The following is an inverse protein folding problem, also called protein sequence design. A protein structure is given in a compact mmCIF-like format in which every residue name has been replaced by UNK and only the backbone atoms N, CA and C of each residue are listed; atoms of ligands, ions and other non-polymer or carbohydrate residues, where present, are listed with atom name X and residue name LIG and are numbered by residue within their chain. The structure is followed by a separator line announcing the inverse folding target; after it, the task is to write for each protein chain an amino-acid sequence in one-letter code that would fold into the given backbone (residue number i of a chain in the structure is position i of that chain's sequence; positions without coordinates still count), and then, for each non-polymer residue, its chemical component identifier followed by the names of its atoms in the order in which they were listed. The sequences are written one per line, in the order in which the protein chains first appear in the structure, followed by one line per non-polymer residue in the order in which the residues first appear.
data_IF_341948086860
#
_entry.id   IF_341948086860
#
_cell.length_a   1.000
_cell.length_b   1.000
_cell.length_c   1.000
_cell.angle_alpha   90.00
_cell.angle_beta   90.00
_cell.angle_gamma   90.00
#
_symmetry.space_group_name_H-M   'P 1'
#
loop_
_entity.id
_entity.type
_entity.pdbx_description
1 polymer ?
#
# COMPACT_ATOMS: atom_id res chain seq x y z
N UNK A 1 -20.16 -13.92 -31.79
CA UNK A 1 -19.70 -14.06 -30.08
C UNK A 1 -19.96 -15.51 -29.92
N UNK A 2 -20.74 -16.21 -29.73
CA UNK A 2 -20.80 -17.67 -29.43
C UNK A 2 -20.02 -18.32 -30.30
N UNK A 3 -19.73 -18.38 -31.56
CA UNK A 3 -18.62 -19.30 -31.99
C UNK A 3 -17.19 -18.77 -31.70
N UNK A 4 -17.10 -17.86 -31.32
CA UNK A 4 -15.49 -17.43 -31.40
C UNK A 4 -15.55 -17.93 -29.44
N UNK A 5 -16.42 -18.02 -28.93
CA UNK A 5 -16.08 -18.66 -27.45
C UNK A 5 -15.93 -19.66 -27.62
N UNK A 6 -16.29 -20.68 -28.05
CA UNK A 6 -15.71 -21.99 -28.56
C UNK A 6 -15.10 -21.94 -29.32
N UNK A 7 -14.02 -21.50 -30.21
CA UNK A 7 -12.69 -21.50 -30.79
C UNK A 7 -11.95 -21.17 -29.89
N UNK A 8 -12.21 -20.00 -28.63
CA UNK A 8 -11.27 -19.80 -27.73
C UNK A 8 -10.84 -20.73 -26.76
N UNK A 9 -12.24 -21.29 -26.21
CA UNK A 9 -11.71 -22.37 -25.54
C UNK A 9 -11.19 -23.39 -26.31
N UNK A 10 -11.51 -23.82 -27.02
CA UNK A 10 -10.46 -24.98 -28.20
C UNK A 10 -8.88 -24.49 -27.56
N UNK A 11 -8.40 -23.35 -28.36
CA UNK A 11 -7.42 -22.83 -27.94
C UNK A 11 -6.47 -23.05 -26.48
N UNK A 12 -7.43 -22.56 -25.63
CA UNK A 12 -7.00 -22.52 -24.37
C UNK A 12 -7.14 -24.47 -23.76
N UNK A 13 -7.65 -24.90 -24.65
CA UNK A 13 -7.61 -26.76 -23.98
C UNK A 13 -6.42 -27.41 -24.98
N UNK A 14 -6.18 -27.18 -26.31
CA UNK A 14 -4.92 -27.27 -26.88
C UNK A 14 -3.44 -26.57 -26.69
N UNK A 15 -3.81 -25.73 -26.01
CA UNK A 15 -2.43 -24.98 -25.21
C UNK A 15 -1.73 -25.80 -24.43
N UNK A 16 -0.56 -26.54 -24.12
CA UNK A 16 -0.08 -27.44 -22.98
C UNK A 16 0.16 -26.66 -21.82
N UNK A 17 0.06 -25.20 -21.92
CA UNK A 17 0.24 -24.76 -20.36
C UNK A 17 -0.67 -24.01 -19.60
N UNK A 18 -2.00 -24.68 -20.40
CA UNK A 18 -3.37 -24.03 -20.40
C UNK A 18 -3.39 -22.38 -20.70
N UNK A 19 -2.70 -21.85 -21.63
CA UNK A 19 -2.87 -20.10 -21.29
C UNK A 19 -3.85 -19.70 -22.60
N UNK A 20 -3.96 -18.67 -22.36
CA UNK A 20 -4.91 -17.87 -23.57
C UNK A 20 -4.21 -16.99 -23.96
N UNK A 21 -3.26 -16.47 -25.31
CA UNK A 21 -2.40 -16.12 -25.55
C UNK A 21 -3.05 -14.89 -25.98
N UNK A 22 -2.05 -13.67 -25.25
CA UNK A 22 -2.26 -12.35 -25.54
C UNK A 22 -3.04 -11.90 -27.07
N UNK A 23 -2.85 -12.50 -28.20
CA UNK A 23 -3.99 -11.73 -29.53
C UNK A 23 -5.03 -12.58 -29.46
N UNK A 24 -4.94 -13.36 -28.33
CA UNK A 24 -6.55 -13.51 -28.67
C UNK A 24 -7.75 -12.92 -28.10
N UNK A 25 -6.92 -12.45 -26.60
CA UNK A 25 -7.78 -11.27 -25.65
C UNK A 25 -8.04 -10.24 -26.32
N UNK A 26 -6.88 -9.28 -26.76
CA UNK A 26 -6.98 -8.63 -27.47
C UNK A 26 -7.84 -8.63 -28.56
N UNK A 27 -7.90 -9.72 -29.65
CA UNK A 27 -9.14 -9.45 -30.34
C UNK A 27 -10.43 -10.08 -30.09
N UNK A 28 -10.30 -10.50 -28.53
CA UNK A 28 -12.17 -10.81 -27.95
C UNK A 28 -12.41 -9.25 -27.35
N UNK A 29 -11.29 -8.33 -26.85
CA UNK A 29 -11.77 -7.06 -26.23
C UNK A 29 -12.04 -6.32 -27.24
N UNK A 30 -11.04 -6.31 -28.42
CA UNK A 30 -11.39 -5.14 -29.36
C UNK A 30 -12.87 -5.81 -30.23
N UNK A 31 -13.45 -6.86 -30.23
CA UNK A 31 -14.43 -6.97 -30.72
C UNK A 31 -15.76 -6.73 -29.81
N UNK A 32 -15.20 -6.77 -28.49
CA UNK A 32 -16.19 -5.54 -27.39
C UNK A 32 -16.98 -4.35 -27.56
N UNK A 33 -15.41 -4.08 -27.98
CA UNK A 33 -15.38 -2.28 -28.35
C UNK A 33 -15.77 -1.23 -27.72
N UNK A 34 -16.29 -1.79 -26.63
CA UNK A 34 -17.00 -0.69 -25.47
C UNK A 34 -16.36 -0.65 -24.22
N UNK A 35 -15.51 0.28 -23.81
CA UNK A 35 -13.81 0.26 -22.90
C UNK A 35 -14.96 -0.20 -21.04
N UNK A 36 -15.95 0.33 -21.42
CA UNK A 36 -16.48 0.02 -20.12
C UNK A 36 -17.46 -1.69 -19.76
N UNK A 37 -17.21 -1.89 -20.84
CA UNK A 37 -17.10 -3.46 -20.42
C UNK A 37 -16.23 -3.97 -20.25
N UNK A 38 -15.34 -3.82 -21.18
CA UNK A 38 -13.71 -4.30 -20.69
C UNK A 38 -13.26 -4.45 -19.77
N UNK A 39 -13.37 -2.89 -18.69
CA UNK A 39 -13.35 -2.70 -17.89
C UNK A 39 -13.91 -3.24 -16.12
N UNK A 40 -15.48 -3.65 -17.12
CA UNK A 40 -15.99 -4.62 -15.96
C UNK A 40 -15.54 -6.02 -16.33
N UNK A 41 -15.49 -6.35 -17.15
CA UNK A 41 -14.37 -8.05 -17.73
C UNK A 41 -13.33 -8.10 -16.57
N UNK A 42 -12.36 -6.92 -16.47
CA UNK A 42 -11.27 -6.87 -15.91
C UNK A 42 -11.37 -6.58 -14.31
N UNK A 43 -12.55 -6.07 -13.84
CA UNK A 43 -13.00 -5.89 -12.60
C UNK A 43 -12.94 -7.42 -11.95
N UNK A 44 -14.32 -7.67 -12.80
CA UNK A 44 -14.25 -9.41 -12.48
C UNK A 44 -13.63 -10.56 -12.45
N UNK A 45 -12.54 -10.61 -13.37
CA UNK A 45 -10.97 -11.07 -13.29
C UNK A 45 -10.57 -10.75 -11.55
N UNK A 46 -10.42 -9.29 -11.07
CA UNK A 46 -10.01 -8.97 -9.55
C UNK A 46 -10.43 -9.78 -8.41
N UNK A 47 -11.91 -9.54 -8.67
CA UNK A 47 -12.89 -10.10 -7.77
C UNK A 47 -12.82 -11.86 -7.91
N UNK A 48 -12.66 -12.22 -8.44
CA UNK A 48 -12.52 -13.99 -8.60
C UNK A 48 -11.28 -14.42 -8.03
N UNK A 49 -9.64 -13.87 -7.92
CA UNK A 49 -8.75 -13.67 -7.66
C UNK A 49 -8.97 -13.31 -5.90
N UNK A 50 -9.22 -12.12 -5.82
CA UNK A 50 -9.26 -11.56 -4.68
C UNK A 50 -10.38 -12.78 -3.77
N UNK A 51 -11.70 -13.19 -3.87
CA UNK A 51 -12.53 -14.40 -3.30
C UNK A 51 -11.41 -15.38 -3.14
N UNK A 52 -11.07 -15.87 -4.00
CA UNK A 52 -9.97 -17.33 -2.86
C UNK A 52 -9.02 -16.70 -1.87
N UNK A 53 -8.68 -15.36 -1.67
CA UNK A 53 -7.57 -14.80 -0.59
C UNK A 53 -8.40 -15.59 0.74
N UNK A 54 -7.32 -16.04 1.46
CA UNK A 54 -8.20 -16.16 3.04
C UNK A 54 -9.19 -15.62 3.91
N UNK A 55 -10.17 -15.42 4.29
CA UNK A 55 -10.76 -15.04 4.83
C UNK A 55 -10.40 -13.77 5.89
N UNK A 56 -9.36 -14.16 6.91
CA UNK A 56 -8.55 -13.82 7.62
C UNK A 56 -8.11 -12.65 7.19
N UNK A 57 -7.92 -12.01 5.57
CA UNK A 57 -7.60 -10.71 5.01
C UNK A 57 -9.04 -10.06 4.66
N UNK A 58 -10.57 -10.56 5.10
CA UNK A 58 -11.37 -9.60 4.42
C UNK A 58 -11.72 -8.28 4.77
N UNK A 59 -11.67 -7.96 6.41
CA UNK A 59 -12.36 -6.95 6.77
C UNK A 59 -11.53 -5.55 6.72
N UNK A 60 -10.61 -5.52 6.13
CA UNK A 60 -9.66 -3.77 6.38
C UNK A 60 -8.48 -4.37 5.20
N UNK A 61 -8.37 -5.04 4.30
CA UNK A 61 -7.36 -4.62 3.34
C UNK A 61 -7.31 -3.17 2.72
N UNK A 62 -6.77 -2.43 2.51
CA UNK A 62 -6.57 -1.10 1.53
C UNK A 62 -7.11 -1.29 0.20
N UNK A 63 -6.46 -2.79 -0.21
CA UNK A 63 -6.42 -3.06 -1.58
C UNK A 63 -8.13 -3.25 -1.81
N UNK A 64 -8.87 -3.92 -0.92
CA UNK A 64 -10.22 -3.86 -1.03
C UNK A 64 -10.88 -3.07 -1.24
N UNK A 65 -10.86 -2.16 0.17
CA UNK A 65 -11.03 -0.53 -0.56
C UNK A 65 -11.00 -0.25 -2.27
N UNK A 66 -10.29 -0.24 -2.61
CA UNK A 66 -9.44 0.25 -3.97
C UNK A 66 -10.92 -0.28 -4.76
N UNK A 67 -10.96 -1.94 -4.71
CA UNK A 67 -11.49 -2.94 -5.73
C UNK A 67 -13.32 -2.42 -5.48
N UNK A 68 -13.48 -2.04 -3.82
CA UNK A 68 -14.57 -1.93 -3.82
C UNK A 68 -15.23 -0.17 -4.87
N UNK A 69 -14.65 0.35 -4.73
CA UNK A 69 -14.22 1.84 -4.76
C UNK A 69 -14.37 1.64 -6.68
N UNK A 70 -14.06 0.57 -7.23
CA UNK A 70 -13.82 0.72 -8.57
C UNK A 70 -15.32 0.10 -8.97
N UNK A 71 -15.52 -1.25 -8.25
CA UNK A 71 -17.04 -1.62 -8.49
C UNK A 71 -17.72 -1.32 -8.21
N UNK A 72 -18.43 -0.18 -7.63
CA UNK A 72 -19.18 0.86 -7.17
C UNK A 72 -19.29 1.99 -8.47
N UNK A 73 -17.90 2.24 -8.74
CA UNK A 73 -17.74 3.12 -9.98
C UNK A 73 -18.61 2.15 -11.10
N UNK A 74 -17.89 1.54 -11.62
CA UNK A 74 -18.26 0.22 -12.63
C UNK A 74 -19.81 0.04 -12.94
N UNK A 75 -20.42 -0.58 -11.84
CA UNK A 75 -21.34 -1.09 -11.70
C UNK A 75 -22.85 -0.54 -11.11
N UNK A 76 -22.19 0.62 -10.16
CA UNK A 76 -22.94 1.70 -9.57
C UNK A 76 -23.06 3.24 -10.00
N UNK A 77 -22.64 3.67 -10.63
CA UNK A 77 -21.98 4.71 -11.38
C UNK A 77 -21.72 5.93 -9.64
N UNK A 78 -21.07 5.54 -9.23
CA UNK A 78 -20.79 5.83 -8.13
C UNK A 78 -19.11 6.19 -7.50
N UNK A 79 -18.35 7.40 -7.37
CA UNK A 79 -17.13 8.09 -7.42
C UNK A 79 -16.82 8.36 -9.13
N UNK A 80 -15.18 8.46 -8.83
CA UNK A 80 -14.73 8.87 -9.96
C UNK A 80 -13.41 8.35 -10.54
N UNK A 81 -13.11 8.21 -11.60
CA UNK A 81 -11.94 7.89 -11.83
C UNK A 81 -10.37 8.71 -11.31
N UNK A 82 -11.02 9.56 -11.46
CA UNK A 82 -9.96 10.47 -10.82
C UNK A 82 -9.48 10.54 -9.47
N UNK A 83 -10.75 9.72 -8.04
CA UNK A 83 -10.74 9.37 -6.53
C UNK A 83 -9.76 8.33 -7.29
N UNK A 84 -10.09 7.17 -7.90
CA UNK A 84 -9.93 6.13 -7.62
C UNK A 84 -8.01 6.28 -8.27
N UNK A 85 -7.62 6.66 -8.99
CA UNK A 85 -6.49 6.79 -9.56
C UNK A 85 -5.69 7.53 -8.08
N UNK A 86 -6.14 7.89 -7.56
CA UNK A 86 -5.50 8.52 -6.63
C UNK A 86 -5.25 7.72 -5.20
N UNK A 87 -6.23 6.88 -5.00
CA UNK A 87 -6.46 5.92 -4.39
C UNK A 87 -5.22 4.59 -4.54
N UNK A 88 -4.84 4.38 -6.08
CA UNK A 88 -4.14 3.29 -7.02
C UNK A 88 -2.69 4.10 -6.43
N UNK A 89 -2.65 5.40 -6.68
CA UNK A 89 -1.36 5.93 -6.63
C UNK A 89 -0.61 5.94 -5.29
N UNK A 90 -1.63 5.78 -4.19
CA UNK A 90 -1.40 5.91 -2.83
C UNK A 90 -0.51 4.30 -2.25
N UNK A 91 -0.90 3.51 -3.34
CA UNK A 91 -0.69 2.16 -3.14
C UNK A 91 0.34 1.36 -3.85
N UNK A 92 0.32 2.29 -4.90
CA UNK A 92 1.40 1.86 -6.00
C UNK A 92 2.78 0.88 -5.46
N UNK A 93 3.19 1.77 -4.33
CA UNK A 93 5.01 1.40 -4.35
C UNK A 93 4.71 0.28 -2.95
N UNK A 94 3.23 1.08 -2.56
CA UNK A 94 3.98 -0.34 -1.35
C UNK A 94 3.21 -1.89 -1.75
N UNK A 95 2.53 -2.24 -2.79
CA UNK A 95 2.20 -2.82 -3.64
C UNK A 95 3.69 -3.84 -4.44
N UNK A 96 4.61 -2.88 -4.77
CA UNK A 96 5.61 -3.17 -5.95
C UNK A 96 6.65 -4.00 -5.27
N UNK A 97 6.40 -3.15 -3.55
CA UNK A 97 7.53 -3.99 -2.79
C UNK A 97 7.75 -5.80 -2.36
N UNK A 98 6.42 -6.32 -2.67
CA UNK A 98 6.54 -7.97 -2.67
C UNK A 98 5.52 -8.28 -4.13
N UNK A 99 5.86 -8.75 -4.96
CA UNK A 99 5.02 -9.36 -6.31
C UNK A 99 5.82 -10.72 -6.20
N UNK A 100 6.02 -11.72 -4.96
CA UNK A 100 6.49 -12.93 -5.52
C UNK A 100 5.43 -13.89 -4.89
N UNK A 101 4.61 -13.63 -4.97
CA UNK A 101 3.50 -14.41 -4.33
C UNK A 101 2.12 -14.75 -5.24
N UNK A 102 1.13 -15.64 -4.83
CA UNK A 102 -0.15 -15.15 -5.36
C UNK A 102 -1.12 -13.71 -5.24
N UNK A 103 -1.09 -13.84 -4.36
CA UNK A 103 -1.74 -12.50 -3.19
C UNK A 103 -1.27 -11.31 -3.29
N UNK A 104 0.02 -11.33 -3.81
CA UNK A 104 0.98 -10.24 -4.22
C UNK A 104 0.70 -9.84 -5.69
N UNK A 105 0.82 -10.72 -6.77
CA UNK A 105 0.21 -10.60 -7.73
C UNK A 105 -1.47 -10.42 -8.08
N UNK A 106 -2.61 -10.93 -6.66
CA UNK A 106 -3.87 -10.24 -6.69
C UNK A 106 -3.92 -8.86 -6.24
N UNK A 107 -2.89 -8.11 -5.58
CA UNK A 107 -2.93 -7.14 -4.80
C UNK A 107 -2.19 -5.92 -6.60
N UNK A 108 -1.35 -6.72 -7.44
CA UNK A 108 -0.89 -5.99 -8.37
C UNK A 108 -2.02 -6.05 -9.55
N UNK A 109 -2.72 -6.72 -9.23
CA UNK A 109 -4.06 -6.67 -10.58
C UNK A 109 -5.02 -5.84 -9.96
N UNK A 110 -4.92 -5.17 -8.90
CA UNK A 110 -5.86 -3.94 -8.19
C UNK A 110 -5.62 -2.88 -8.34
N UNK A 111 -4.21 -2.79 -8.47
CA UNK A 111 -3.53 -1.46 -9.22
C UNK A 111 -3.57 -1.55 -10.44
N UNK A 112 -3.32 -2.40 -11.62
CA UNK A 112 -3.27 -2.43 -12.60
C UNK A 112 -4.90 -1.90 -13.33
N UNK A 113 -5.74 -2.67 -12.67
CA UNK A 113 -7.28 -2.53 -12.78
C UNK A 113 -7.92 -0.98 -12.51
N UNK A 114 -7.17 -0.18 -11.60
CA UNK A 114 -7.20 1.50 -11.33
C UNK A 114 -6.78 1.75 -12.12
N UNK A 115 -5.45 1.60 -12.78
CA UNK A 115 -4.97 2.11 -14.38
C UNK A 115 -5.65 2.09 -15.17
N UNK A 116 -6.46 0.40 -15.54
CA UNK A 116 -7.58 0.37 -16.66
C UNK A 116 -8.64 0.95 -16.65
N UNK A 117 -9.39 1.41 -15.64
CA UNK A 117 -10.38 2.30 -15.32
C UNK A 117 -9.78 3.49 -15.68
N UNK A 118 -9.08 4.43 -14.79
CA UNK A 118 -8.63 5.54 -15.46
C UNK A 118 -8.65 6.06 -17.19
N UNK A 119 -7.76 4.82 -17.77
CA UNK A 119 -7.36 5.04 -18.97
C UNK A 119 -8.11 4.47 -19.91
N UNK A 120 -9.17 3.72 -19.97
CA UNK A 120 -10.42 3.19 -20.92
C UNK A 120 -9.89 2.00 -21.70
N UNK A 121 -9.47 1.30 -20.27
CA UNK A 121 -8.34 0.00 -20.81
C UNK A 121 -7.82 -0.18 -21.82
N UNK A 122 -6.98 1.35 -22.03
CA UNK A 122 -6.05 1.15 -23.14
C UNK A 122 -4.95 0.10 -22.94
N UNK A 123 -4.64 -0.44 -22.16
CA UNK A 123 -3.59 -1.28 -21.74
C UNK A 123 -3.66 -2.65 -22.63
N UNK A 124 -5.26 -3.34 -22.69
CA UNK A 124 -5.18 -3.83 -23.39
C UNK A 124 -5.74 -3.32 -25.08
N UNK A 125 -6.53 -2.36 -25.32
CA UNK A 125 -7.25 -2.18 -26.46
C UNK A 125 -6.18 -1.31 -27.29
N UNK A 126 -5.44 -0.74 -26.72
CA UNK A 126 -4.04 0.24 -27.39
C UNK A 126 -2.92 -0.27 -26.86
N UNK A 127 -2.66 -1.50 -27.29
CA UNK A 127 -0.95 -1.50 -26.30
C UNK A 127 -0.27 -1.15 -27.30
N UNK A 128 1.01 -0.19 -26.31
CA UNK A 128 1.69 0.74 -27.24
C UNK A 128 2.52 -0.36 -27.81
N UNK A 129 3.24 -0.42 -29.28
CA UNK A 129 4.33 -0.85 -30.07
C UNK A 129 3.81 -2.79 -30.28
N UNK A 130 2.87 -2.98 -29.96
CA UNK A 130 2.43 -4.00 -30.38
C UNK A 130 2.42 -4.91 -31.60
N UNK A 131 3.21 -5.90 -31.66
CA UNK A 131 3.63 -6.48 -33.16
C UNK A 131 2.65 -8.24 -32.98
N UNK A 132 2.08 -8.61 -32.03
CA UNK A 132 1.17 -9.75 -31.72
C UNK A 132 2.12 -10.74 -30.94
N UNK A 133 3.17 -10.36 -29.85
CA UNK A 133 3.53 -10.94 -29.21
C UNK A 133 2.38 -11.52 -28.29
N UNK A 134 3.49 -12.68 -26.95
CA UNK A 134 2.43 -13.26 -25.96
C UNK A 134 3.12 -12.17 -24.82
N UNK A 135 2.43 -12.38 -23.60
CA UNK A 135 2.74 -12.09 -22.31
C UNK A 135 4.41 -12.20 -22.00
N UNK A 136 5.21 -12.82 -21.97
CA UNK A 136 6.16 -12.80 -21.81
C UNK A 136 7.26 -11.98 -22.59
N UNK A 137 6.84 -11.49 -23.60
CA UNK A 137 7.34 -9.96 -24.33
C UNK A 137 7.63 -8.50 -23.06
N UNK A 138 7.26 -8.75 -22.24
CA UNK A 138 6.51 -7.44 -21.75
C UNK A 138 7.14 -8.07 -19.89
N UNK A 139 7.40 -6.87 -19.55
CA UNK A 139 7.83 -6.80 -17.80
C UNK A 139 6.49 -6.92 -17.72
N UNK A 140 6.30 -7.05 -16.31
CA UNK A 140 5.58 -7.55 -15.54
C UNK A 140 4.12 -6.14 -15.01
N UNK A 141 5.12 -4.91 -15.04
CA UNK A 141 4.08 -3.80 -14.89
C UNK A 141 3.33 -3.24 -16.48
N UNK A 142 3.90 -4.09 -17.55
CA UNK A 142 2.82 -4.01 -18.97
C UNK A 142 1.82 -5.03 -18.74
N UNK A 143 1.72 -5.82 -18.18
CA UNK A 143 1.10 -7.12 -17.78
C UNK A 143 -0.70 -6.55 -18.13
N UNK A 144 -1.41 -7.37 -18.74
CA UNK A 144 -2.98 -6.88 -18.41
C UNK A 144 -3.49 -7.55 -17.10
N UNK A 145 -4.43 -6.93 -16.63
CA UNK A 145 -4.96 -6.90 -15.89
C UNK A 145 -5.56 -8.98 -15.41
N UNK A 146 -6.25 -9.45 -16.52
CA UNK A 146 -6.69 -10.65 -16.77
C UNK A 146 -5.45 -11.31 -16.87
N UNK A 147 -4.32 -11.35 -17.72
CA UNK A 147 -3.46 -12.37 -17.41
C UNK A 147 -2.39 -11.65 -16.15
N UNK A 148 -2.43 -10.84 -15.12
CA UNK A 148 -1.90 -11.25 -13.82
C UNK A 148 -3.24 -11.86 -13.02
N UNK A 149 -4.22 -11.87 -13.06
CA UNK A 149 -5.10 -12.78 -12.23
C UNK A 149 -4.97 -14.07 -12.43
N UNK A 150 -4.17 -14.05 -13.83
CA UNK A 150 -4.45 -15.83 -14.41
C UNK A 150 -2.86 -16.15 -13.79
N UNK A 151 -2.39 -15.49 -13.70
CA UNK A 151 -0.59 -15.80 -12.41
C UNK A 151 -1.09 -15.68 -11.29
N UNK A 152 -1.76 -15.01 -10.46
CA UNK A 152 -2.44 -15.00 -9.22
C UNK A 152 -3.36 -16.20 -8.82
N UNK A 153 -3.94 -17.02 -9.97
CA UNK A 153 -5.09 -18.19 -9.61
C UNK A 153 -3.90 -19.18 -10.01
N UNK A 154 -3.14 -19.80 -10.90
CA UNK A 154 -2.12 -20.62 -11.01
C UNK A 154 -1.02 -20.41 -10.17
N UNK A 155 -0.62 -19.54 -9.69
CA UNK A 155 0.53 -19.63 -8.57
C UNK A 155 1.80 -19.54 -9.58
N UNK A 156 1.39 -19.19 -11.14
CA UNK A 156 2.68 -18.50 -11.88
C UNK A 156 1.93 -18.28 -13.06
N UNK A 157 3.31 -17.51 -13.74
CA UNK A 157 3.13 -17.29 -15.20
C UNK A 157 3.26 -18.79 -16.03
N UNK A 158 2.57 -18.56 -17.24
CA UNK A 158 2.80 -19.73 -18.41
C UNK A 158 4.24 -20.22 -18.69
N UNK A 159 5.15 -19.45 -18.60
CA UNK A 159 6.33 -19.09 -19.08
C UNK A 159 7.67 -20.06 -18.65
N UNK A 160 7.30 -20.05 -17.33
CA UNK A 160 8.45 -20.20 -15.69
C UNK A 160 8.56 -22.03 -15.73
N UNK A 161 7.18 -22.69 -15.99
CA UNK A 161 7.11 -23.93 -15.73
C UNK A 161 6.97 -24.49 -14.34
N UNK A 162 6.14 -23.19 -13.48
CA UNK A 162 6.31 -23.33 -12.12
C UNK A 162 4.35 -23.55 -11.37
N UNK A 163 4.01 -23.20 -12.54
CA UNK A 163 2.51 -22.84 -11.88
C UNK A 163 1.56 -24.20 -12.27
N UNK A 164 0.28 -24.44 -11.89
CA UNK A 164 -0.87 -25.13 -12.02
C UNK A 164 -1.41 -25.25 -13.08
N UNK A 165 -0.87 -25.78 -14.26
CA UNK A 165 -1.57 -25.91 -15.47
C UNK A 165 -3.48 -25.47 -15.51
N UNK A 166 -3.86 -27.11 -15.10
CA UNK A 166 -4.94 -27.22 -15.02
C UNK A 166 -6.21 -26.13 -14.39
N UNK A 167 -5.69 -25.17 -12.95
CA UNK A 167 -6.09 -23.89 -12.76
C UNK A 167 -5.81 -22.77 -13.55
N UNK A 168 -4.85 -22.99 -14.56
CA UNK A 168 -4.67 -21.94 -15.38
C UNK A 168 -5.79 -21.93 -16.66
N UNK A 169 -6.23 -22.96 -16.84
CA UNK A 169 -6.86 -23.69 -17.77
C UNK A 169 -8.38 -23.10 -17.33
N UNK A 170 -8.65 -23.72 -16.20
CA UNK A 170 -9.96 -23.52 -15.63
C UNK A 170 -10.25 -21.81 -15.13
N UNK A 171 -9.10 -20.91 -15.28
CA UNK A 171 -9.38 -19.55 -14.98
C UNK A 171 -9.58 -18.91 -16.72
N UNK A 172 -8.80 -19.15 -17.33
CA UNK A 172 -9.42 -19.29 -18.47
C UNK A 172 -10.73 -19.76 -19.45
N UNK A 173 -10.82 -20.69 -18.97
CA UNK A 173 -12.31 -21.21 -19.52
C UNK A 173 -13.59 -20.62 -18.86
N UNK A 174 -13.35 -19.67 -17.33
CA UNK A 174 -14.27 -19.36 -16.80
C UNK A 174 -14.17 -17.88 -17.46
N UNK A 175 -13.50 -17.23 -17.67
CA UNK A 175 -12.87 -15.79 -18.20
C UNK A 175 -13.71 -15.57 -19.80
N UNK A 176 -13.17 -16.72 -20.50
CA UNK A 176 -14.28 -16.35 -22.09
C UNK A 176 -15.55 -16.58 -21.76
N UNK A 177 -16.34 -17.62 -20.49
CA UNK A 177 -17.97 -17.52 -20.26
C UNK A 177 -18.13 -16.19 -19.29
N UNK A 178 -17.26 -15.60 -18.89
CA UNK A 178 -17.83 -14.53 -17.73
C UNK A 178 -17.89 -13.54 -18.86
N UNK A 179 -16.84 -13.35 -19.77
CA UNK A 179 -16.84 -12.01 -20.70
C UNK A 179 -17.79 -12.40 -21.81
N UNK A 180 -18.31 -13.18 -22.28
CA UNK A 180 -19.30 -13.76 -23.42
C UNK A 180 -20.68 -12.95 -22.20
N UNK A 181 -20.93 -13.35 -20.88
CA UNK A 181 -22.18 -12.96 -20.05
C UNK A 181 -22.07 -11.41 -19.80
N UNK A 182 -20.90 -10.90 -19.53
CA UNK A 182 -21.06 -9.36 -19.31
C UNK A 182 -21.10 -8.94 -21.00
N UNK A 183 -20.79 -9.14 -21.53
CA UNK A 183 -21.08 -8.20 -22.95
C UNK A 183 -22.39 -8.55 -23.13
N UNK A 184 -23.46 -9.36 -23.09
CA UNK A 184 -24.45 -9.87 -23.17
C UNK A 184 -25.41 -8.77 -21.88
N UNK A 185 -24.68 -8.73 -20.86
CA UNK A 185 -25.32 -8.19 -20.03
C UNK A 185 -24.89 -7.20 -18.90
N UNK A 186 -24.31 -6.26 -19.58
CA UNK A 186 -23.05 -5.25 -18.66
C UNK A 186 -23.74 -4.74 -17.94
N UNK A 187 -24.56 -4.77 -17.85
CA UNK A 187 -25.52 -3.96 -16.14
C UNK A 187 -25.38 -5.24 -14.42
N UNK A 188 -24.82 -6.13 -14.93
CA UNK A 188 -25.09 -7.23 -14.16
C UNK A 188 -24.18 -7.55 -13.52
N UNK A 189 -23.77 -7.20 -12.19
CA UNK A 189 -22.92 -7.65 -11.14
C UNK A 189 -22.63 -9.83 -11.95
N UNK A 190 -21.57 -9.80 -12.13
CA UNK A 190 -21.01 -11.20 -12.45
C UNK A 190 -20.97 -11.95 -10.73
N UNK A 191 -19.76 -11.20 -10.11
CA UNK A 191 -19.04 -11.62 -8.48
C UNK A 191 -19.85 -10.51 -8.16
N UNK A 192 -20.16 -10.73 -6.76
CA UNK A 192 -20.56 -9.92 -5.53
C UNK A 192 -19.54 -9.99 -4.66
N UNK A 193 -19.02 -8.61 -4.28
CA UNK A 193 -18.04 -8.43 -3.17
C UNK A 193 -18.54 -8.80 -1.67
N UNK A 194 -17.34 -9.64 -1.01
CA UNK A 194 -18.36 -9.80 0.28
C UNK A 194 -18.59 -8.03 0.80
N UNK A 195 -19.75 -7.77 1.90
CA UNK A 195 -19.88 -6.88 2.36
C UNK A 195 -19.00 -6.45 3.95
N UNK A 196 -18.36 -5.63 3.56
CA UNK A 196 -17.17 -4.97 4.64
C UNK A 196 -18.00 -4.69 6.26
N UNK A 197 -18.19 -5.30 6.85
CA UNK A 197 -18.64 -5.08 8.09
C UNK A 197 -17.41 -4.03 8.87
N UNK A 198 -17.44 -3.13 8.88
CA UNK A 198 -16.98 -1.60 9.61
C UNK A 198 -16.39 -2.31 11.27
N UNK A 199 -16.10 -3.12 11.79
CA UNK A 199 -16.03 -3.51 13.18
C UNK A 199 -14.28 -2.50 13.39
N UNK A 200 -14.59 -0.89 13.56
CA UNK A 200 -13.67 -0.75 14.70
C UNK A 200 -13.51 -0.92 15.84
N UNK A 201 -13.24 -2.36 16.00
CA UNK A 201 -13.05 -2.69 17.36
C UNK A 201 -11.92 -1.95 18.39
N UNK A 202 -12.19 -0.72 19.29
CA UNK A 202 -11.38 -0.41 19.88
C UNK A 202 -10.14 -0.74 20.56
N UNK A 203 -8.78 -0.75 20.11
CA UNK A 203 -7.82 -1.91 20.44
C UNK A 203 -7.12 -0.64 21.20
N UNK A 204 -7.49 -0.61 22.72
CA UNK A 204 -6.48 -0.55 23.83
C UNK A 204 -5.04 -1.42 23.01
N UNK A 205 -4.38 0.30 23.16
CA UNK A 205 -2.83 0.36 22.82
C UNK A 205 -2.05 0.16 24.45
N UNK A 206 -1.44 -0.50 25.33
CA UNK A 206 -0.88 -0.79 26.44
C UNK A 206 -0.19 1.03 26.21
N UNK A 207 0.41 1.08 27.99
CA UNK A 207 1.45 2.10 27.74
C UNK A 207 2.54 1.76 27.66
N UNK A 208 3.22 2.83 27.26
CA UNK A 208 4.49 2.67 26.77
C UNK A 208 5.65 2.34 27.84
N UNK A 209 6.67 2.05 28.44
CA UNK A 209 7.29 1.27 29.41
C UNK A 209 8.70 2.79 28.90
N UNK A 210 9.08 2.59 27.55
CA UNK A 210 10.13 3.22 27.46
C UNK A 210 9.95 4.78 27.65
N UNK A 211 9.40 5.51 27.95
CA UNK A 211 8.98 6.46 28.78
C UNK A 211 9.36 6.97 29.76
N UNK A 212 9.63 5.57 30.95
CA UNK A 212 9.87 5.48 32.35
C UNK A 212 11.60 5.57 32.04
N UNK A 213 12.30 5.26 30.88
CA UNK A 213 13.38 5.63 30.88
C UNK A 213 13.98 6.85 30.76
N UNK A 214 12.97 8.01 30.50
CA UNK A 214 13.20 9.27 30.77
C UNK A 214 13.39 10.17 32.18
N UNK A 215 12.89 9.28 33.21
CA UNK A 215 12.51 9.64 34.42
C UNK A 215 13.92 9.02 35.57
N UNK A 216 14.59 8.08 35.06
CA UNK A 216 15.64 7.45 36.07
C UNK A 216 17.12 8.51 35.89
N UNK A 217 18.11 8.22 37.13
CA UNK A 217 19.41 9.33 37.00
C UNK A 217 20.07 8.22 36.22
N UNK A 218 20.16 7.40 35.60
CA UNK A 218 20.97 6.55 34.63
C UNK A 218 19.84 6.35 32.98
N UNK A 219 18.93 6.90 33.15
CA UNK A 219 18.30 7.03 31.67
C UNK A 219 18.16 7.62 30.66
N UNK A 220 17.91 7.68 29.51
CA UNK A 220 18.25 8.37 28.46
C UNK A 220 17.72 9.66 28.46
N UNK A 221 18.86 10.14 28.53
CA UNK A 221 19.11 11.95 28.50
C UNK A 221 18.85 12.86 27.06
N UNK A 222 18.02 13.69 26.70
CA UNK A 222 18.24 14.47 25.27
C UNK A 222 19.22 15.99 25.80
N UNK A 223 19.60 16.03 27.03
CA UNK A 223 20.14 17.25 27.05
C UNK A 223 21.38 17.45 26.08
N UNK A 224 21.79 16.46 25.66
CA UNK A 224 23.03 16.98 24.61
C UNK A 224 22.38 17.36 23.31
N UNK A 225 21.12 17.26 23.21
CA UNK A 225 20.31 17.87 21.92
C UNK A 225 19.85 18.81 22.00
N UNK A 226 19.31 18.93 23.14
CA UNK A 226 18.61 20.47 23.67
C UNK A 226 20.03 21.51 24.01
N UNK A 227 21.14 21.40 23.83
CA UNK A 227 22.13 22.34 24.45
C UNK A 227 22.97 22.79 22.86
N UNK A 228 22.60 21.48 22.12
CA UNK A 228 23.17 21.92 20.65
C UNK A 228 21.89 23.06 19.85
N UNK A 229 20.94 22.59 20.15
CA UNK A 229 19.70 23.25 19.74
C UNK A 229 19.83 25.46 19.91
N UNK A 230 19.92 25.21 21.16
CA UNK A 230 20.40 26.24 21.77
C UNK A 230 21.69 27.06 21.91
N UNK A 231 22.55 26.53 21.75
CA UNK A 231 23.64 26.99 20.85
C UNK A 231 23.69 27.53 19.36
N UNK A 232 22.44 27.30 19.03
CA UNK A 232 22.45 27.76 17.12
C UNK A 232 21.51 28.96 17.69
N UNK A 233 21.13 29.63 18.38
CA UNK A 233 19.70 30.03 18.32
C UNK A 233 20.51 31.49 18.55
N UNK A 234 19.90 32.57 17.59
CA UNK A 234 20.81 33.60 17.22
C UNK A 234 19.73 34.68 18.87
N UNK A 235 20.88 35.36 18.93
CA UNK A 235 20.88 36.49 20.32
C UNK A 235 19.65 37.29 20.11
N UNK A 236 19.19 37.73 18.66
CA UNK A 236 18.52 38.83 18.15
C UNK A 236 17.03 38.20 18.79
N UNK A 237 17.07 36.72 18.60
CA UNK A 237 15.31 36.27 18.40
C UNK A 237 15.33 36.26 20.33
N UNK A 238 13.45 36.47 20.32
CA UNK A 238 13.44 36.41 21.76
C UNK A 238 12.29 35.30 21.77
N UNK A 239 12.42 34.64 22.70
CA UNK A 239 11.65 33.53 22.97
C UNK A 239 11.20 33.10 24.44
N UNK A 240 10.40 32.54 24.32
CA UNK A 240 9.95 31.99 26.11
C UNK A 240 10.23 30.34 26.38
N UNK A 241 9.79 30.25 24.98
CA UNK A 241 9.97 29.17 24.80
C UNK A 241 10.39 28.15 23.56
N UNK A 242 10.81 27.08 23.05
CA UNK A 242 11.32 26.55 21.68
C UNK A 242 10.47 25.49 21.75
N UNK A 243 9.85 25.46 20.46
CA UNK A 243 9.05 24.17 20.20
C UNK A 243 9.79 23.82 18.99
N UNK A 244 10.43 22.46 18.81
CA UNK A 244 11.58 21.44 18.66
C UNK A 244 9.99 20.15 18.19
N UNK A 245 10.09 20.28 16.56
CA UNK A 245 9.55 18.75 16.05
C UNK A 245 10.14 18.05 15.02
N UNK A 246 10.24 16.59 15.64
CA UNK A 246 11.00 16.04 14.68
C UNK A 246 10.03 14.64 14.44
N UNK A 247 9.99 14.42 13.19
CA UNK A 247 9.56 13.56 12.53
C UNK A 247 10.63 12.34 11.57
N UNK A 248 10.32 11.12 11.80
CA UNK A 248 11.59 10.56 10.64
C UNK A 248 10.53 9.53 10.28
N UNK A 249 10.63 8.20 8.95
CA UNK A 249 10.62 7.10 8.56
C UNK A 249 11.73 6.84 8.15
N UNK A 250 11.74 6.88 6.68
CA UNK A 250 12.87 7.04 5.57
C UNK A 250 13.61 8.14 5.38
N UNK A 251 12.97 9.08 5.64
CA UNK A 251 13.49 10.37 5.51
C UNK A 251 13.03 11.18 6.91
N UNK A 252 13.36 12.52 7.46
CA UNK A 252 13.15 12.70 8.43
C UNK A 252 13.09 14.16 8.22
N UNK A 253 12.34 15.41 9.01
CA UNK A 253 11.81 16.74 9.06
C UNK A 253 12.26 16.87 10.07
N UNK A 254 13.05 18.55 10.68
CA UNK A 254 12.83 19.02 11.96
C UNK A 254 12.58 20.26 11.64
N UNK A 255 11.70 20.80 12.62
CA UNK A 255 11.29 22.02 12.46
C UNK A 255 11.60 22.72 14.12
N UNK A 256 12.16 23.51 13.73
CA UNK A 256 12.33 24.63 15.04
C UNK A 256 11.70 25.61 15.37
N UNK A 257 10.95 26.27 16.04
CA UNK A 257 10.03 27.62 15.96
C UNK A 257 10.33 27.99 17.80
N UNK A 258 10.34 29.52 17.42
CA UNK A 258 10.01 30.08 18.87
C UNK A 258 8.97 30.32 19.77
N UNK A 259 8.23 30.66 20.50
CA UNK A 259 7.49 31.04 21.28
C UNK A 259 6.32 32.10 20.35
N UNK A 260 7.17 32.91 19.51
CA UNK A 260 6.48 33.72 18.85
C UNK A 260 6.18 33.47 17.23
N UNK A 261 6.46 32.05 16.76
CA UNK A 261 6.38 31.68 15.70
C UNK A 261 7.28 31.68 14.68
N UNK A 262 8.60 32.16 14.79
CA UNK A 262 9.39 32.50 14.14
C UNK A 262 10.39 31.53 13.77
N UNK A 263 10.40 30.63 12.70
CA UNK A 263 11.09 29.46 12.31
C UNK A 263 12.58 29.59 12.59
N UNK A 264 13.24 28.82 13.16
CA UNK A 264 15.00 28.99 13.80
C UNK A 264 15.82 27.73 12.62
N UNK A 265 16.83 28.66 11.90
CA UNK A 265 17.37 27.50 11.24
C UNK A 265 18.78 27.49 12.14
N UNK A 266 18.83 26.04 11.99
CA UNK A 266 20.15 25.57 12.17
C UNK A 266 21.41 25.14 11.53
N UNK A 267 21.00 25.57 10.72
CA UNK A 267 22.54 25.34 9.42
C UNK A 267 23.16 24.23 9.60
N UNK A 268 24.38 23.77 9.67
CA UNK A 268 24.82 22.64 9.11
C UNK A 268 24.84 22.33 10.60
N UNK A 269 24.20 21.79 11.65
CA UNK A 269 24.23 21.08 12.91
C UNK A 269 22.74 20.60 12.56
N UNK A 270 22.10 21.01 11.65
CA UNK A 270 20.76 19.89 11.25
C UNK A 270 20.79 18.50 11.63
N UNK A 271 21.83 18.21 10.39
CA UNK A 271 21.93 17.02 10.29
C UNK A 271 22.51 15.94 11.35
N UNK A 272 23.11 16.74 12.44
CA UNK A 272 23.93 15.91 13.80
C UNK A 272 22.86 16.07 14.98
N UNK A 273 21.88 16.81 14.81
CA UNK A 273 20.96 17.14 15.70
C UNK A 273 19.16 15.88 15.08
N UNK A 274 19.44 15.84 13.99
CA UNK A 274 18.25 14.79 13.61
C UNK A 274 19.37 13.41 13.74
N UNK A 275 20.65 13.32 14.06
CA UNK A 275 21.25 11.83 13.93
C UNK A 275 21.11 11.39 15.39
N UNK A 276 20.86 12.37 16.17
CA UNK A 276 21.37 12.92 17.73
C UNK A 276 19.68 11.95 18.05
N UNK A 277 18.80 12.63 17.27
CA UNK A 277 17.20 12.00 17.59
C UNK A 277 17.06 10.31 17.27
N UNK A 278 17.24 10.64 16.00
CA UNK A 278 17.66 8.97 15.70
C UNK A 278 18.19 7.97 16.78
N UNK A 279 19.52 8.46 17.41
CA UNK A 279 20.27 7.08 18.05
C UNK A 279 19.57 7.22 19.52
N UNK A 280 18.57 8.25 20.04
CA UNK A 280 18.03 8.66 21.00
C UNK A 280 16.81 7.21 20.90
N UNK A 281 16.22 7.23 19.92
CA UNK A 281 14.94 6.88 19.12
C UNK A 281 15.76 4.93 19.49
N UNK A 282 16.87 4.80 18.83
CA UNK A 282 17.26 3.70 18.65
C UNK A 282 17.71 2.99 20.50
N UNK A 283 17.95 4.09 21.17
CA UNK A 283 18.77 3.50 22.87
C UNK A 283 17.03 2.85 23.02
N UNK A 284 16.10 3.79 23.38
CA UNK A 284 14.49 3.35 23.65
C UNK A 284 14.11 2.35 22.93
N UNK A 285 14.42 1.98 22.07
CA UNK A 285 13.63 0.90 20.96
C UNK A 285 14.51 -0.24 21.70
N UNK A 286 15.50 -0.50 22.09
CA UNK A 286 16.45 -1.57 22.28
C UNK A 286 16.05 -1.94 23.62
N UNK A 287 15.76 -1.20 24.41
CA UNK A 287 15.00 -1.33 25.74
C UNK A 287 13.65 -2.37 25.87
N UNK A 288 13.10 -1.47 25.00
CA UNK A 288 11.40 -2.53 25.21
C UNK A 288 11.02 -2.33 23.55
N UNK A 289 11.96 -3.75 22.64
CA UNK A 289 11.69 -3.67 21.20
C UNK A 289 10.20 -4.07 20.82
N UNK A 290 9.34 -4.82 21.75
CA UNK A 290 8.03 -5.12 21.73
C UNK A 290 6.92 -4.09 21.27
N UNK A 291 7.46 -2.78 22.56
CA UNK A 291 6.96 -1.40 21.83
C UNK A 291 6.84 -0.81 20.62
N UNK A 292 7.84 -0.90 19.90
CA UNK A 292 8.03 -0.65 19.08
C UNK A 292 8.52 0.81 19.25
N UNK A 293 9.10 1.54 17.85
CA UNK A 293 9.89 3.10 17.80
C UNK A 293 9.02 3.90 17.66
N UNK A 294 8.54 5.35 18.20
CA UNK A 294 7.86 6.45 18.08
C UNK A 294 8.35 7.09 16.30
N UNK A 295 7.49 7.22 16.17
CA UNK A 295 7.41 7.88 14.51
C UNK A 295 7.89 9.60 14.14
N UNK A 296 7.31 10.51 15.78
CA UNK A 296 7.42 11.76 15.56
C UNK A 296 7.77 11.79 17.40
N UNK A 297 8.26 13.27 17.65
CA UNK A 297 9.06 13.71 19.47
C UNK A 297 8.65 15.18 18.59
N UNK A 298 7.43 16.23 20.13
CA UNK A 298 7.82 17.15 20.26
C UNK A 298 8.56 17.44 21.59
N UNK A 299 9.34 18.08 21.20
CA UNK A 299 10.20 18.95 22.17
C UNK A 299 10.14 19.95 22.72
N UNK A 300 8.90 20.58 24.07
CA UNK A 300 9.55 21.99 24.50
C UNK A 300 10.69 22.34 25.66
N UNK A 301 11.69 23.48 24.67
CA UNK A 301 12.69 23.85 25.42
C UNK A 301 12.06 24.85 26.49
N UNK A 302 12.05 25.31 27.40
CA UNK A 302 11.94 26.58 28.14
C UNK A 302 13.41 27.19 28.51
N UNK A 303 13.24 28.51 29.01
CA UNK A 303 14.56 29.68 29.26
C UNK A 303 15.25 29.08 30.49
N UNK A 304 14.73 27.99 31.29
CA UNK A 304 15.46 27.56 32.29
C UNK A 304 16.24 26.31 31.73
N UNK A 305 15.83 26.17 30.96
CA UNK A 305 17.14 24.75 30.43
C UNK A 305 16.15 23.85 30.94
N UNK A 306 14.64 23.32 31.24
CA UNK A 306 14.22 22.37 31.36
C UNK A 306 13.19 22.01 29.94
N UNK A 307 13.20 20.72 29.47
CA UNK A 307 12.02 21.02 28.72
C UNK A 307 11.02 19.73 28.76
N UNK A 308 10.27 18.98 28.23
CA UNK A 308 9.14 18.76 28.29
C UNK A 308 9.07 17.52 26.45
N UNK A 309 8.87 16.83 26.68
CA UNK A 309 9.04 15.45 25.28
C UNK A 309 7.43 14.68 25.46
N UNK A 310 7.05 14.76 23.90
CA UNK A 310 5.76 14.03 23.44
C UNK A 310 6.24 13.47 22.57
N UNK A 311 6.24 11.82 22.34
CA UNK A 311 5.94 10.90 21.26
C UNK A 311 5.17 10.47 20.52
N UNK A 312 4.92 10.56 19.60
CA UNK A 312 4.26 9.70 18.57
C UNK A 312 4.26 8.35 18.28
N UNK A 313 3.90 7.49 18.73
CA UNK A 313 3.74 6.25 17.90
C UNK A 313 2.41 5.56 17.31
N UNK A 314 1.83 6.18 17.83
CA UNK A 314 0.30 5.35 16.85
C UNK A 314 -0.60 6.13 16.66
N UNK A 315 -0.39 8.00 16.19
CA UNK A 315 -1.45 8.51 15.80
C UNK A 315 -0.86 8.80 14.20
N UNK A 316 -1.54 8.81 13.23
CA UNK A 316 -1.26 8.70 11.80
C UNK A 316 -1.52 10.73 11.60
N UNK A 317 -2.76 11.02 12.16
CA UNK A 317 -3.21 11.98 11.72
C UNK A 317 -1.69 13.33 12.21
N UNK A 318 -1.21 13.13 13.34
CA UNK A 318 -0.17 14.02 14.18
C UNK A 318 1.09 14.00 13.17
N UNK A 319 1.41 12.80 12.13
CA UNK A 319 2.40 12.60 11.56
C UNK A 319 1.57 13.35 10.42
N UNK A 320 2.80 14.37 9.73
CA UNK A 320 2.78 15.51 8.45
C UNK A 320 2.16 14.52 7.19
N UNK A 321 1.10 14.98 6.40
CA UNK A 321 0.84 13.99 5.19
C UNK A 321 2.00 13.55 4.67
N UNK A 322 3.02 14.39 4.28
CA UNK A 322 4.25 13.89 3.25
C UNK A 322 5.06 13.10 3.63
N UNK A 323 4.90 12.64 5.01
CA UNK A 323 5.26 11.26 5.70
C UNK A 323 4.69 9.86 5.89
N UNK A 324 3.64 10.00 5.83
CA UNK A 324 2.61 9.33 5.40
C UNK A 324 1.98 8.33 4.34
N UNK A 325 3.36 7.98 3.71
CA UNK A 325 3.63 7.16 2.65
C UNK A 325 3.53 5.72 2.74
N UNK A 326 2.84 5.21 3.11
CA UNK A 326 2.71 3.55 3.32
C UNK A 326 4.00 2.87 3.41
N UNK A 327 4.99 2.61 1.97
CA UNK A 327 5.78 2.05 2.07
C UNK A 327 6.96 2.60 2.98
N UNK A 328 7.18 3.72 3.45
CA UNK A 328 8.17 4.33 4.21
C UNK A 328 7.86 3.85 5.96
N UNK A 329 6.37 4.03 5.75
CA UNK A 329 5.76 3.26 6.93
C UNK A 329 6.10 1.98 7.36
N UNK A 330 6.24 1.13 6.37
CA UNK A 330 6.12 0.01 6.42
C UNK A 330 7.58 -0.87 6.55
N UNK A 331 8.60 0.44 5.69
CA UNK A 331 10.23 0.59 6.09
C UNK A 331 10.10 0.54 7.42
N UNK A 332 9.64 1.90 7.90
CA UNK A 332 10.02 1.90 9.52
C UNK A 332 9.60 1.66 10.70
N UNK A 333 8.20 0.64 10.39
CA UNK A 333 8.23 -0.70 10.80
C UNK A 333 9.13 -1.94 10.51
N UNK A 334 9.86 -2.32 9.66
CA UNK A 334 10.59 -3.26 9.46
C UNK A 334 11.91 -3.06 10.27
N UNK A 335 12.83 -1.81 10.33
CA UNK A 335 13.69 -1.24 10.75
C UNK A 335 13.65 -1.69 12.73
N UNK A 336 12.21 -1.18 13.04
CA UNK A 336 11.18 -0.92 14.32
C UNK A 336 10.24 -1.73 14.66
N UNK A 337 10.20 -3.18 14.39
CA UNK A 337 9.54 -4.27 14.39
C UNK A 337 8.32 -4.05 16.14
N UNK A 338 7.32 -4.30 16.24
CA UNK A 338 6.31 -4.30 17.28
C UNK A 338 5.40 -5.46 17.44
N UNK A 339 5.09 -5.89 18.93
CA UNK A 339 4.45 -6.75 18.84
C UNK A 339 2.69 -6.10 18.57
N UNK A 340 1.92 -7.35 18.28
CA UNK A 340 0.75 -7.12 17.25
C UNK A 340 -0.11 -5.89 18.67
N UNK A 341 -0.09 -6.69 19.87
CA UNK A 341 -0.73 -5.75 21.08
C UNK A 341 -0.47 -3.94 21.10
N UNK A 342 1.11 -3.57 20.61
CA UNK A 342 1.19 -2.28 20.56
C UNK A 342 1.33 -1.40 19.36
N UNK A 343 0.43 -2.59 18.31
CA UNK A 343 -0.14 -1.70 16.92
C UNK A 343 -1.09 -1.02 16.73
N UNK A 344 -1.48 -0.25 16.63
CA UNK A 344 -2.60 0.49 16.47
C UNK A 344 -3.39 -0.15 15.15
N UNK A 345 -4.96 0.12 15.19
CA UNK A 345 -5.05 -0.66 13.97
C UNK A 345 -5.16 -0.09 12.12
N UNK A 346 -4.83 1.03 12.47
CA UNK A 346 -4.62 1.58 10.72
C UNK A 346 -2.51 0.72 10.60
N UNK A 347 -2.10 0.61 11.54
CA UNK A 347 -0.67 0.79 11.38
C UNK A 347 -0.30 -1.29 10.88
N UNK A 348 -1.43 -1.70 11.96
CA UNK A 348 -1.98 -3.24 11.29
C UNK A 348 -2.48 -3.51 9.81
N UNK A 349 -3.31 -2.49 9.24
CA UNK A 349 -3.96 -2.69 7.57
C UNK A 349 -2.28 -2.66 6.62
N UNK A 350 -1.41 -1.59 7.19
CA UNK A 350 -0.81 -1.28 6.25
C UNK A 350 0.48 -2.85 6.50
N UNK A 351 1.08 -2.78 7.78
CA UNK A 351 1.58 -4.44 7.98
C UNK A 351 1.29 -5.56 7.53
N UNK A 352 -0.24 -5.66 7.79
CA UNK A 352 -0.81 -6.99 7.04
C UNK A 352 -0.27 -8.50 7.45
N UNK A 353 0.31 -9.01 6.53
CA UNK A 353 1.23 -10.38 6.54
C UNK A 353 2.31 -9.96 5.62
N UNK A 354 2.78 -9.10 5.51
CA UNK A 354 3.67 -8.47 4.88
C UNK A 354 5.11 -8.77 5.64
N UNK A 355 4.84 -8.84 7.07
CA UNK A 355 6.05 -8.69 7.55
C UNK A 355 5.50 -9.43 8.98
N UNK A 356 6.41 -9.90 10.00
CA UNK A 356 5.85 -10.82 11.50
C UNK A 356 6.32 -9.57 12.33
N UNK A 357 5.21 -9.99 13.09
CA UNK A 357 4.50 -9.24 14.49
C UNK A 357 5.84 -9.68 15.44
N UNK A 358 6.47 -9.10 16.54
CA UNK A 358 7.59 -9.55 17.52
C UNK A 358 6.24 -10.37 18.44
N UNK A 359 6.88 -11.48 18.71
CA UNK A 359 6.22 -12.37 19.76
C UNK A 359 6.88 -12.15 21.18
#
# INVERSE_FOLDING_TARGET
MMQQVEKLKEIVNQNSMGHLPLPCRIDLMKQIGNTRIVQKILCECCKKVYLLLPKELETESLLYTVLSEIDSYLYKNKGTAENILISVERLRNYVEQSIDSPEDMASWAIIALGYATRYDAASILAIEDYNGEDDNAFDFESWNVDFICSVAYSGSNPFVENGNVEKRKEYWLWYIKMTGEIAQNPNVEHLSLPVCKSTNPLIDIPARHQLDLLKTNKGISFDDIRDSILLQIPNEIKWDFIDVVFVSCISCMLNIHSSTGEKINIGNTIHNVCNDFRLKRKEMYIQYPKEGAWFSLKMVINKNNSYKLDFNYDNLDEIPVYFQVLDWILSFYCKFPRSKEYTPQWLRKIVGRRKLYLT
#
